data_IF_495692546906
#
_entry.id   IF_495692546906
#
_cell.length_a   1.000
_cell.length_b   1.000
_cell.length_c   1.000
_cell.angle_alpha   90.00
_cell.angle_beta   90.00
_cell.angle_gamma   90.00
#
_symmetry.space_group_name_H-M   'P 1'
#
loop_
_entity.id
_entity.type
_entity.pdbx_description
1 polymer ?
#
# COMPACT_ATOMS: atom_id res chain seq x y z
N UNK A 1 -5.40 1.02 9.28
CA UNK A 1 -4.90 1.37 8.37
C UNK A 1 -5.05 0.96 7.40
N UNK A 2 -4.30 -0.41 7.25
CA UNK A 2 -4.49 -1.20 5.82
C UNK A 2 -5.84 -1.24 5.20
N UNK A 3 -6.91 -1.83 6.16
CA UNK A 3 -8.28 -1.69 5.68
C UNK A 3 -8.40 -0.30 5.57
N UNK A 4 -8.14 0.77 5.75
CA UNK A 4 -8.73 1.83 4.88
C UNK A 4 -8.61 2.56 3.80
N UNK A 5 -7.26 2.21 3.83
CA UNK A 5 -6.44 1.97 2.22
C UNK A 5 -6.95 1.18 1.24
N UNK A 6 -7.20 0.05 1.69
CA UNK A 6 -8.21 -0.85 0.35
C UNK A 6 -9.40 -0.73 0.10
N UNK A 7 -10.57 0.15 1.45
CA UNK A 7 -12.09 0.60 0.96
C UNK A 7 -11.41 1.78 0.12
N UNK A 8 -10.64 2.61 0.53
CA UNK A 8 -10.51 3.93 -0.42
C UNK A 8 -10.21 3.52 -1.78
N UNK A 9 -9.33 2.85 -1.74
CA UNK A 9 -9.14 1.82 -3.18
C UNK A 9 -10.43 1.49 -3.85
N UNK A 10 -11.23 0.95 -3.52
CA UNK A 10 -12.65 0.53 -4.17
C UNK A 10 -13.29 1.61 -4.18
N UNK A 11 -13.42 2.36 -3.28
CA UNK A 11 -14.61 4.03 -3.76
C UNK A 11 -13.99 4.61 -5.06
N UNK A 12 -13.02 4.58 -5.25
CA UNK A 12 -11.69 5.77 -6.25
C UNK A 12 -10.65 4.67 -6.81
N UNK A 13 -11.77 3.54 -8.11
CA UNK A 13 -11.10 2.96 -8.92
C UNK A 13 -9.70 2.99 -9.82
N UNK A 14 -10.39 4.59 -10.03
CA UNK A 14 -9.33 5.50 -11.25
C UNK A 14 -8.40 5.62 -10.90
N UNK A 15 -8.00 5.99 -9.75
CA UNK A 15 -6.64 5.99 -8.78
C UNK A 15 -5.88 5.36 -7.91
N UNK A 16 -4.60 5.63 -7.50
CA UNK A 16 -4.13 4.71 -7.04
C UNK A 16 -3.57 5.59 -5.34
N UNK A 17 -3.67 4.27 -4.52
CA UNK A 17 -2.73 5.04 -3.36
C UNK A 17 -1.40 4.86 -3.11
N UNK A 18 -1.12 5.98 -2.77
CA UNK A 18 0.16 6.84 -2.81
C UNK A 18 0.39 5.81 -1.19
N UNK A 19 -0.16 6.11 -0.30
CA UNK A 19 0.14 5.94 1.29
C UNK A 19 -0.74 6.76 2.21
N UNK A 20 -0.86 6.10 3.30
CA UNK A 20 -2.06 6.68 4.26
C UNK A 20 -1.22 7.02 5.37
N UNK A 21 -1.65 7.89 6.53
CA UNK A 21 -1.42 8.29 7.94
C UNK A 21 -2.78 8.53 8.91
N UNK A 22 -2.56 8.46 10.34
CA UNK A 22 -3.29 8.55 10.88
C UNK A 22 -3.66 10.11 11.99
N UNK A 23 -5.34 9.68 11.61
CA UNK A 23 -5.95 11.40 12.13
C UNK A 23 -5.75 11.56 13.60
N UNK A 24 -6.71 10.40 14.14
CA UNK A 24 -7.44 10.56 15.17
C UNK A 24 -8.31 9.28 15.67
N UNK A 25 -8.44 8.77 17.03
CA UNK A 25 -9.60 8.21 17.20
C UNK A 25 -10.53 8.35 17.73
N UNK A 26 -12.00 7.92 17.77
CA UNK A 26 -12.78 7.82 19.07
C UNK A 26 -13.26 6.11 18.99
N UNK A 27 -13.80 6.18 20.57
CA UNK A 27 -13.78 4.83 21.11
C UNK A 27 -14.71 4.19 20.38
N UNK A 28 -14.93 3.96 19.02
CA UNK A 28 -15.55 3.51 18.20
C UNK A 28 -14.75 2.98 16.61
N UNK A 29 -13.83 4.04 16.29
CA UNK A 29 -13.55 4.57 14.66
C UNK A 29 -12.12 5.23 15.30
N UNK A 30 -11.11 4.23 13.91
CA UNK A 30 -9.96 4.94 14.00
C UNK A 30 -10.17 5.61 12.27
N UNK A 31 -9.64 6.66 12.54
CA UNK A 31 -9.90 8.05 10.97
C UNK A 31 -8.48 7.96 11.11
N UNK A 32 -8.24 7.78 9.27
CA UNK A 32 -7.20 7.54 8.79
C UNK A 32 -7.02 8.51 7.38
N UNK A 33 -6.16 9.78 6.99
CA UNK A 33 -6.21 10.30 5.76
C UNK A 33 -5.27 9.19 4.62
N UNK A 34 -6.01 9.30 3.48
CA UNK A 34 -5.16 8.40 2.32
C UNK A 34 -4.91 9.73 0.90
N UNK A 35 -3.75 9.21 0.84
CA UNK A 35 -3.19 9.68 -0.25
C UNK A 35 -3.74 9.56 -1.48
N UNK A 36 -3.97 9.31 -2.26
CA UNK A 36 -4.25 8.94 -3.32
C UNK A 36 -3.41 10.15 -4.86
N UNK A 37 -3.26 9.35 -5.98
CA UNK A 37 -3.04 10.00 -7.35
C UNK A 37 -3.61 9.63 -8.17
N UNK A 38 -3.91 10.16 -9.02
CA UNK A 38 -4.43 10.37 -10.33
C UNK A 38 -3.34 10.11 -11.71
N UNK A 39 -3.30 8.83 -11.97
CA UNK A 39 -2.48 8.18 -12.91
C UNK A 39 -2.49 8.71 -14.58
N UNK A 40 -3.96 9.21 -14.62
CA UNK A 40 -4.05 9.90 -16.16
C UNK A 40 -3.39 11.42 -15.96
N UNK A 41 -3.41 11.20 -15.38
CA UNK A 41 -2.98 12.98 -14.85
C UNK A 41 -1.43 13.39 -15.92
N UNK A 42 -1.62 14.32 -16.64
CA UNK A 42 -0.42 14.83 -17.28
C UNK A 42 0.29 15.34 -16.77
N UNK A 43 0.37 16.46 -15.53
CA UNK A 43 1.33 16.79 -14.55
C UNK A 43 1.57 15.57 -13.54
N UNK A 44 1.29 14.57 -13.22
CA UNK A 44 1.31 13.25 -12.51
C UNK A 44 2.64 12.40 -13.40
N UNK A 45 1.53 12.06 -14.85
CA UNK A 45 2.98 11.54 -16.04
C UNK A 45 4.38 12.47 -15.93
N UNK A 46 4.26 13.94 -16.36
CA UNK A 46 5.42 14.19 -16.33
C UNK A 46 6.55 14.59 -15.09
N UNK A 47 5.97 14.61 -13.41
CA UNK A 47 6.57 14.51 -12.62
C UNK A 47 7.70 13.56 -12.31
N UNK A 48 8.83 13.41 -13.29
CA UNK A 48 9.95 12.59 -12.84
C UNK A 48 9.85 11.64 -10.96
N UNK A 49 9.54 12.51 -10.22
CA UNK A 49 9.15 11.77 -8.57
C UNK A 49 8.76 10.83 -8.56
N UNK A 50 7.07 10.81 -9.11
CA UNK A 50 5.81 10.34 -8.94
C UNK A 50 5.21 9.31 -9.90
N UNK A 51 5.83 9.80 -11.59
CA UNK A 51 5.63 8.71 -12.63
C UNK A 51 5.22 7.42 -12.51
N UNK A 52 6.48 6.64 -11.95
CA UNK A 52 6.45 5.48 -11.46
C UNK A 52 5.09 4.95 -11.21
N UNK A 53 4.46 5.65 -10.56
CA UNK A 53 2.72 4.77 -10.22
C UNK A 53 2.02 4.67 -11.32
N UNK A 54 2.42 5.72 -12.46
CA UNK A 54 1.20 5.38 -13.35
C UNK A 54 1.66 4.52 -14.58
N UNK A 55 2.30 3.15 -14.53
CA UNK A 55 3.19 2.04 -14.76
C UNK A 55 1.63 1.14 -14.58
N UNK A 56 1.28 0.05 -15.18
CA UNK A 56 0.33 -1.22 -15.16
C UNK A 56 1.01 -1.95 -13.83
N UNK A 57 2.14 -1.87 -13.68
CA UNK A 57 2.98 -3.04 -12.73
C UNK A 57 2.52 -2.35 -11.47
N UNK A 58 1.96 -0.88 -10.85
CA UNK A 58 1.93 -0.28 -10.06
C UNK A 58 -0.07 -0.16 -9.79
N UNK A 59 -0.63 -0.96 -10.91
CA UNK A 59 -1.69 -0.84 -10.67
C UNK A 59 -2.65 -1.17 -9.38
N UNK A 60 -3.53 -0.67 -8.69
CA UNK A 60 -3.91 -1.62 -7.44
C UNK A 60 -3.01 -2.42 -6.80
N UNK A 61 -1.81 -1.50 -6.42
CA UNK A 61 -0.93 -1.70 -5.38
C UNK A 61 -1.43 -1.84 -4.34
N UNK A 62 -2.05 -1.35 -3.21
CA UNK A 62 -2.93 -1.69 -2.47
C UNK A 62 -3.23 -2.85 -2.03
N UNK A 63 -4.23 -3.23 -2.57
CA UNK A 63 -4.49 -4.48 -2.80
C UNK A 63 -3.81 -5.57 -2.96
N UNK A 64 -2.13 -5.53 -3.05
CA UNK A 64 -1.60 -6.48 -3.09
C UNK A 64 -0.15 -6.10 -2.10
N UNK A 65 -0.54 -5.56 -1.03
CA UNK A 65 -0.21 -4.91 -0.05
C UNK A 65 1.26 -4.28 -0.07
N UNK A 66 1.33 -3.52 -1.74
CA UNK A 66 2.46 -2.66 -1.71
C UNK A 66 3.23 -1.64 -1.39
N UNK A 67 1.77 -0.58 -0.16
CA UNK A 67 1.73 -0.02 0.62
C UNK A 67 2.46 -0.44 1.51
N UNK A 68 3.00 1.42 2.62
CA UNK A 68 3.92 1.05 3.42
C UNK A 68 3.23 0.42 4.88
N UNK A 69 1.81 0.72 4.72
CA UNK A 69 0.72 -0.49 6.17
C UNK A 69 0.88 -1.62 5.43
N UNK A 70 0.70 -2.13 4.14
CA UNK A 70 0.96 -3.77 3.37
C UNK A 70 2.06 -4.02 4.04
N UNK A 71 3.29 -3.56 3.48
CA UNK A 71 4.50 -4.32 3.78
C UNK A 71 4.74 -4.32 5.47
N UNK A 72 4.26 -3.27 6.30
CA UNK A 72 4.41 -3.57 7.63
C UNK A 72 3.59 -4.92 8.16
N UNK A 73 2.23 -5.45 7.32
CA UNK A 73 1.50 -6.20 8.04
C UNK A 73 1.78 -7.36 7.40
N UNK A 74 2.92 -7.23 6.39
CA UNK A 74 3.88 -8.51 6.18
C UNK A 74 5.03 -8.74 6.51
N UNK A 75 5.43 -7.80 7.43
CA UNK A 75 6.93 -8.03 8.24
C UNK A 75 7.95 -7.96 7.19
N UNK A 76 7.73 -7.13 6.39
CA UNK A 76 9.17 -6.78 5.26
C UNK A 76 9.83 -5.60 5.93
N UNK A 77 9.66 -4.77 6.32
CA UNK A 77 10.42 -3.71 7.18
C UNK A 77 12.14 -4.22 7.75
N UNK A 78 12.06 -4.99 8.50
CA UNK A 78 13.03 -5.81 8.60
C UNK A 78 13.72 -6.89 8.01
N UNK A 79 15.18 -7.01 7.92
CA UNK A 79 15.92 -7.93 6.87
C UNK A 79 16.87 -8.92 8.37
N UNK A 80 17.34 -10.12 7.88
CA UNK A 80 18.11 -11.01 8.48
C UNK A 80 16.97 -11.88 9.06
N UNK A 81 17.89 -12.45 10.72
CA UNK A 81 16.96 -13.56 11.56
C UNK A 81 15.95 -13.10 11.38
N UNK A 82 15.14 -14.05 11.53
CA UNK A 82 13.56 -14.38 11.44
C UNK A 82 12.50 -13.60 10.33
N UNK A 83 13.39 -13.21 8.82
CA UNK A 83 12.69 -12.56 7.81
C UNK A 83 12.62 -13.66 6.76
N UNK A 84 13.23 -15.17 7.32
CA UNK A 84 13.76 -16.53 6.12
C UNK A 84 11.93 -16.56 5.67
N UNK A 85 11.05 -17.05 6.03
CA UNK A 85 9.84 -17.39 5.74
C UNK A 85 8.56 -16.03 5.14
N UNK A 86 9.56 -14.66 4.99
CA UNK A 86 8.62 -13.75 4.73
C UNK A 86 8.85 -13.34 3.36
N UNK A 87 10.17 -13.13 2.91
CA UNK A 87 10.93 -12.69 2.11
C UNK A 87 10.99 -14.29 0.73
N UNK A 88 10.72 -14.11 -0.55
CA UNK A 88 10.45 -12.60 -0.97
C UNK A 88 9.07 -12.34 -0.96
N UNK A 89 7.93 -13.58 -0.26
CA UNK A 89 7.04 -13.26 -0.46
C UNK A 89 6.05 -14.52 0.95
N UNK A 90 5.38 -14.25 1.33
CA UNK A 90 4.29 -15.25 2.50
C UNK A 90 4.29 -16.69 1.42
N UNK A 91 3.75 -16.42 0.42
CA UNK A 91 3.17 -17.60 -0.56
C UNK A 91 4.26 -17.84 -1.19
N UNK A 92 5.45 -17.42 -1.61
CA UNK A 92 6.66 -18.44 -1.91
C UNK A 92 6.96 -19.63 -0.62
N UNK A 93 6.60 -19.01 0.14
CA UNK A 93 7.03 -19.86 1.62
C UNK A 93 6.09 -20.72 1.81
N UNK A 94 4.53 -21.07 1.43
CA UNK A 94 3.81 -21.88 2.10
C UNK A 94 2.88 -21.43 3.13
N UNK A 95 2.95 -19.48 3.17
CA UNK A 95 1.89 -18.85 3.77
C UNK A 95 2.35 -19.24 5.70
N UNK A 96 3.86 -19.68 5.80
CA UNK A 96 4.42 -20.24 6.88
C UNK A 96 4.51 -18.77 7.47
N UNK A 97 4.84 -17.62 7.01
CA UNK A 97 5.51 -16.37 7.94
C UNK A 97 4.26 -15.17 7.97
N UNK A 98 4.34 -14.27 9.34
CA UNK A 98 3.26 -13.73 9.52
C UNK A 98 4.38 -12.68 10.62
#
# INVERSE_FOLDING_TARGET
KRIAEERTAKRFPNMEVLNSYWIGEDGKHHYFEIILVDPVHPSVIKDPKINWITDVSHKRRVLRGKTSAGRKGRGLHKKGKGTEKIRPSIRAHGNKGK
#
